data_IF_930626738692
#
_entry.id   IF_930626738692
#
_cell.length_a   1.000
_cell.length_b   1.000
_cell.length_c   1.000
_cell.angle_alpha   90.00
_cell.angle_beta   90.00
_cell.angle_gamma   90.00
#
_symmetry.space_group_name_H-M   'P 1'
#
loop_
_entity.id
_entity.type
_entity.pdbx_description
1 polymer ?
#
# COMPACT_ATOMS: atom_id res chain seq x y z
N UNK A 1 -18.59 14.36 6.04
CA UNK A 1 -17.77 13.49 5.10
C UNK A 1 -16.24 13.81 4.90
N UNK A 2 -14.78 13.31 5.20
CA UNK A 2 -13.76 13.37 4.83
C UNK A 2 -13.61 13.60 3.33
N UNK A 3 -14.19 12.70 2.46
CA UNK A 3 -14.58 12.56 1.24
C UNK A 3 -15.70 12.56 0.53
N UNK A 4 -16.13 13.67 0.52
CA UNK A 4 -17.64 14.26 -0.22
C UNK A 4 -17.77 13.50 -1.66
N UNK A 5 -19.27 12.67 -2.23
CA UNK A 5 -19.62 12.26 -3.34
C UNK A 5 -20.35 13.76 -3.92
N UNK A 6 -19.66 14.15 -4.96
CA UNK A 6 -20.00 15.81 -5.98
C UNK A 6 -20.43 14.53 -7.18
N UNK A 7 -22.14 15.85 -7.56
CA UNK A 7 -21.96 14.95 -9.34
C UNK A 7 -20.99 14.52 -10.06
N UNK A 8 -19.60 15.41 -10.31
CA UNK A 8 -18.20 14.75 -10.65
C UNK A 8 -17.56 13.63 -11.17
N UNK A 9 -17.77 13.30 -9.56
CA UNK A 9 -17.41 11.97 -9.20
C UNK A 9 -17.72 10.75 -8.87
N UNK A 10 -19.26 10.94 -8.85
CA UNK A 10 -20.17 9.77 -8.78
C UNK A 10 -20.31 9.08 -9.94
N UNK A 11 -20.10 7.70 -9.89
CA UNK A 11 -20.16 6.89 -10.58
C UNK A 11 -21.55 5.85 -10.37
N UNK A 12 -22.28 6.53 -10.96
CA UNK A 12 -24.31 6.07 -10.60
C UNK A 12 -24.60 6.35 -8.96
N UNK A 13 -23.58 6.43 -8.05
CA UNK A 13 -23.63 6.85 -6.88
C UNK A 13 -24.71 7.72 -6.21
N UNK A 14 -25.83 7.85 -5.23
CA UNK A 14 -26.12 9.58 -4.66
C UNK A 14 -25.29 10.25 -4.38
N UNK A 15 -25.66 11.25 -4.79
CA UNK A 15 -24.16 12.61 -4.11
C UNK A 15 -24.10 12.46 -2.79
N UNK A 16 -23.74 13.38 -1.94
CA UNK A 16 -23.59 13.47 -0.67
C UNK A 16 -24.82 14.59 0.21
N UNK A 17 -24.98 15.49 -1.04
CA UNK A 17 -25.63 16.33 -0.72
C UNK A 17 -27.04 15.78 -1.02
N UNK A 18 -27.04 14.80 -1.82
CA UNK A 18 -29.17 14.14 -2.27
C UNK A 18 -29.30 13.79 -1.04
N UNK A 19 -28.48 12.67 -0.14
CA UNK A 19 -28.30 11.90 0.62
C UNK A 19 -29.07 12.42 2.44
N UNK A 20 -28.14 13.89 2.35
CA UNK A 20 -27.49 14.43 3.87
C UNK A 20 -28.32 15.72 3.66
N UNK A 21 -28.39 16.40 2.83
CA UNK A 21 -28.94 17.84 2.51
C UNK A 21 -27.82 18.66 2.63
N UNK A 22 -27.89 20.18 2.95
CA UNK A 22 -27.09 20.92 2.80
C UNK A 22 -26.18 21.36 3.81
N UNK A 23 -24.83 21.24 3.50
CA UNK A 23 -23.15 21.52 4.39
C UNK A 23 -23.72 22.24 5.06
N UNK A 24 -23.46 21.83 6.38
CA UNK A 24 -23.81 22.69 7.98
C UNK A 24 -22.87 23.50 8.20
N UNK A 25 -21.72 22.71 7.92
CA UNK A 25 -20.23 23.29 8.25
C UNK A 25 -19.06 22.08 7.33
N UNK A 26 -18.06 22.95 7.45
CA UNK A 26 -16.52 22.64 6.91
C UNK A 26 -15.56 22.96 7.65
N UNK A 27 -14.43 21.86 7.76
CA UNK A 27 -13.06 22.03 7.96
C UNK A 27 -12.31 21.15 6.73
N UNK A 28 -11.79 22.17 6.13
CA UNK A 28 -11.04 21.44 4.88
C UNK A 28 -9.52 21.38 5.08
N UNK A 29 -9.18 20.96 4.18
CA UNK A 29 -7.41 20.43 4.69
C UNK A 29 -6.20 21.12 4.43
N UNK A 30 -6.51 22.59 3.55
CA UNK A 30 -6.01 23.71 3.57
C UNK A 30 -6.18 24.38 4.83
N UNK A 31 -7.42 24.16 5.72
CA UNK A 31 -7.18 24.82 7.28
C UNK A 31 -6.71 24.01 8.13
N UNK A 32 -6.89 22.87 7.81
CA UNK A 32 -6.09 22.35 8.80
C UNK A 32 -4.34 22.01 8.58
N UNK A 33 -3.79 22.55 7.69
CA UNK A 33 -2.56 22.86 7.31
C UNK A 33 -2.13 24.33 8.11
N UNK A 34 -3.29 25.20 7.51
CA UNK A 34 -2.89 26.59 8.32
C UNK A 34 -2.79 26.71 9.48
N UNK A 35 -3.57 25.68 10.31
CA UNK A 35 -3.93 25.35 11.93
C UNK A 35 -2.98 24.27 12.42
N UNK A 36 -1.36 24.28 11.26
CA UNK A 36 -0.39 23.12 11.81
C UNK A 36 -1.25 21.87 12.64
N UNK A 37 -2.70 21.25 12.68
CA UNK A 37 -3.41 20.48 12.63
C UNK A 37 -2.75 18.94 11.63
N UNK A 38 -2.76 19.00 10.61
CA UNK A 38 -1.77 18.25 9.50
C UNK A 38 -1.15 18.74 9.13
N UNK A 39 0.18 18.01 8.65
CA UNK A 39 1.08 18.14 7.92
C UNK A 39 1.48 18.38 6.66
N UNK A 40 1.78 19.17 5.87
CA UNK A 40 2.02 19.42 4.13
C UNK A 40 2.74 17.93 3.65
N UNK A 41 2.23 18.09 2.70
CA UNK A 41 2.33 17.03 1.44
C UNK A 41 3.94 17.00 0.49
N UNK A 42 4.97 16.45 0.69
CA UNK A 42 5.69 16.42 -0.45
C UNK A 42 6.03 16.17 -1.56
N UNK A 43 5.27 15.84 -2.81
CA UNK A 43 5.18 14.96 -3.81
C UNK A 43 6.02 15.00 -4.84
N UNK A 44 6.91 14.46 -5.04
CA UNK A 44 7.73 13.66 -6.19
C UNK A 44 7.52 12.40 -6.90
N UNK A 45 7.67 12.91 -8.15
CA UNK A 45 7.82 11.45 -9.02
C UNK A 45 9.03 11.14 -9.13
N UNK A 46 9.48 9.91 -9.10
CA UNK A 46 11.04 9.64 -9.11
C UNK A 46 11.02 8.60 -10.55
N UNK A 47 11.17 9.85 -11.83
CA UNK A 47 12.02 9.62 -12.86
C UNK A 47 13.00 9.30 -13.43
N UNK A 48 13.59 8.10 -12.58
CA UNK A 48 14.60 7.27 -12.79
C UNK A 48 15.06 6.24 -14.21
N UNK A 49 13.55 5.74 -14.75
CA UNK A 49 13.76 4.99 -15.21
C UNK A 49 13.48 5.00 -16.53
N UNK A 50 14.06 5.83 -17.96
CA UNK A 50 13.58 6.09 -19.25
C UNK A 50 12.92 4.67 -19.88
N UNK A 51 13.26 3.55 -19.65
CA UNK A 51 12.83 2.23 -20.46
C UNK A 51 11.39 2.00 -20.25
N UNK A 52 10.53 2.86 -18.70
CA UNK A 52 9.56 2.50 -18.36
C UNK A 52 8.71 4.07 -18.41
N UNK A 53 9.55 5.00 -18.81
CA UNK A 53 9.06 6.36 -18.59
C UNK A 53 7.69 6.38 -19.44
N UNK A 54 7.55 5.97 -20.11
CA UNK A 54 6.21 6.20 -21.47
C UNK A 54 5.13 5.68 -20.47
N UNK A 55 5.08 4.28 -20.00
CA UNK A 55 4.22 3.20 -19.49
C UNK A 55 4.26 4.06 -18.19
N UNK A 56 4.83 4.65 -17.22
CA UNK A 56 4.91 5.40 -16.03
C UNK A 56 3.89 6.56 -15.98
N UNK A 57 3.90 7.13 -17.49
CA UNK A 57 3.46 8.74 -17.78
C UNK A 57 2.05 8.72 -18.50
N UNK A 58 1.59 7.00 -19.10
CA UNK A 58 0.18 6.96 -19.56
C UNK A 58 -0.63 7.21 -18.97
N UNK A 59 -1.94 7.87 -19.47
CA UNK A 59 -3.00 8.02 -18.85
C UNK A 59 -4.16 7.71 -19.11
N UNK A 60 -4.35 6.80 -20.36
CA UNK A 60 -5.60 6.06 -20.53
C UNK A 60 -5.82 5.29 -19.51
N UNK A 61 -6.42 4.90 -18.70
CA UNK A 61 -7.17 3.85 -17.90
C UNK A 61 -7.03 2.11 -18.49
N UNK A 62 -7.59 2.35 -19.37
CA UNK A 62 -7.58 0.66 -20.12
C UNK A 62 -6.15 0.16 -20.31
N UNK A 63 -5.31 1.36 -20.92
CA UNK A 63 -4.11 0.83 -21.39
C UNK A 63 -3.18 0.39 -20.39
N UNK A 64 -3.17 1.53 -18.86
CA UNK A 64 -2.41 0.93 -17.77
C UNK A 64 -3.02 -0.54 -17.07
N UNK A 65 -4.79 -0.03 -17.13
CA UNK A 65 -4.66 -2.17 -16.40
C UNK A 65 -4.40 -2.98 -17.58
N UNK A 66 -4.48 -2.99 -18.87
CA UNK A 66 -3.69 -3.79 -19.46
C UNK A 66 -2.35 -3.98 -19.68
N UNK A 67 -2.03 -2.91 -18.67
CA UNK A 67 -0.35 -2.91 -18.66
C UNK A 67 0.28 -3.69 -17.49
N UNK A 68 -0.62 -3.84 -16.83
CA UNK A 68 -0.51 -4.78 -15.35
C UNK A 68 -0.27 -6.33 -15.89
N UNK A 69 1.45 -6.67 -16.22
CA UNK A 69 1.67 -7.72 -16.42
C UNK A 69 3.10 -7.36 -16.49
N UNK A 70 4.00 -8.97 -16.82
CA UNK A 70 5.69 -9.09 -16.27
C UNK A 70 6.32 -8.16 -17.60
N UNK A 71 5.64 -7.82 -18.75
CA UNK A 71 6.25 -7.06 -19.82
C UNK A 71 5.82 -5.57 -19.76
N UNK A 72 5.40 -5.07 -18.85
CA UNK A 72 5.23 -3.70 -18.61
C UNK A 72 5.62 -3.15 -17.28
N UNK A 73 4.43 -2.73 -16.57
CA UNK A 73 4.37 -2.24 -15.10
C UNK A 73 5.11 -3.78 -13.84
N UNK A 74 4.81 -4.88 -14.19
CA UNK A 74 5.74 -5.86 -13.65
C UNK A 74 6.79 -6.47 -14.52
N UNK A 75 7.58 -5.79 -14.99
CA UNK A 75 8.71 -5.97 -15.51
C UNK A 75 9.60 -6.08 -14.30
N UNK A 76 10.90 -7.74 -14.68
CA UNK A 76 11.48 -8.01 -13.28
C UNK A 76 12.73 -6.62 -13.11
N UNK A 77 13.39 -5.64 -14.19
CA UNK A 77 14.06 -4.94 -14.10
C UNK A 77 13.95 -3.51 -13.41
N UNK A 78 11.98 -3.47 -13.64
CA UNK A 78 11.48 -2.39 -13.01
C UNK A 78 11.25 -2.56 -11.40
N UNK A 79 10.91 -3.85 -11.46
CA UNK A 79 10.70 -4.14 -10.07
C UNK A 79 12.29 -3.39 -8.64
N UNK A 80 13.08 -4.78 -9.24
CA UNK A 80 14.37 -4.66 -8.91
C UNK A 80 14.64 -2.81 -9.02
N UNK A 81 14.45 -2.48 -9.77
CA UNK A 81 15.25 -0.60 -9.69
C UNK A 81 14.62 0.17 -8.60
N UNK A 82 13.01 -0.31 -8.67
CA UNK A 82 12.38 0.31 -7.46
C UNK A 82 12.34 -0.07 -6.49
N UNK A 83 12.76 -1.53 -5.38
CA UNK A 83 13.17 -1.98 -4.93
C UNK A 83 14.73 -1.51 -4.29
N UNK A 84 15.31 -1.84 -5.10
CA UNK A 84 16.77 -1.15 -4.71
C UNK A 84 16.95 0.75 -4.60
N UNK A 85 15.88 1.32 -5.09
CA UNK A 85 15.49 2.59 -5.04
C UNK A 85 15.58 2.95 -3.36
N UNK A 86 14.44 1.80 -3.07
CA UNK A 86 13.37 2.26 -1.60
C UNK A 86 14.70 1.87 -0.73
N UNK A 87 15.29 0.34 -0.96
CA UNK A 87 16.20 0.43 0.24
C UNK A 87 17.30 1.00 0.17
N UNK A 88 17.87 1.34 -0.68
CA UNK A 88 19.06 2.74 -0.76
C UNK A 88 18.64 3.97 0.25
N UNK A 89 17.62 4.28 -0.20
CA UNK A 89 16.98 5.68 -0.02
C UNK A 89 16.06 5.86 1.53
N UNK A 90 15.57 4.47 1.95
CA UNK A 90 15.01 4.12 2.80
C UNK A 90 15.36 5.32 4.20
N UNK A 91 16.41 5.01 4.71
CA UNK A 91 16.93 5.65 5.75
C UNK A 91 16.92 7.23 5.37
N UNK A 92 17.34 7.73 4.31
CA UNK A 92 17.41 9.24 4.17
C UNK A 92 15.74 9.72 4.52
N UNK A 93 14.91 8.96 3.61
CA UNK A 93 13.40 9.09 3.49
C UNK A 93 12.82 8.95 5.18
N UNK A 94 13.31 8.33 5.72
CA UNK A 94 12.65 8.17 7.54
C UNK A 94 13.41 8.45 8.24
N UNK A 95 15.15 9.40 8.07
CA UNK A 95 15.53 9.99 8.83
C UNK A 95 16.06 9.16 10.00
N UNK A 96 16.56 8.30 9.58
CA UNK A 96 17.15 7.15 10.34
C UNK A 96 18.53 7.21 9.72
N UNK A 97 19.59 8.33 9.33
CA UNK A 97 20.94 7.78 9.00
C UNK A 97 21.37 8.95 10.16
N UNK A 98 21.09 9.28 11.02
CA UNK A 98 21.38 9.85 12.49
C UNK A 98 21.80 8.74 13.45
N UNK A 99 22.88 9.19 13.80
CA UNK A 99 23.11 7.86 15.25
C UNK A 99 22.41 8.92 16.50
N UNK A 100 21.07 7.49 16.72
CA UNK A 100 20.38 7.64 17.90
C UNK A 100 19.05 8.27 17.67
N UNK A 101 18.40 8.55 16.49
CA UNK A 101 17.32 8.85 15.87
C UNK A 101 16.59 7.39 16.08
N UNK A 102 15.39 7.51 15.99
CA UNK A 102 14.77 6.43 16.22
C UNK A 102 13.79 6.44 14.44
N UNK A 103 13.77 8.00 14.08
CA UNK A 103 13.64 7.99 12.61
C UNK A 103 11.96 7.62 12.51
N UNK A 104 11.33 7.16 11.09
CA UNK A 104 9.82 7.47 10.78
C UNK A 104 9.94 5.47 10.13
N UNK A 105 8.59 4.96 9.61
CA UNK A 105 8.62 4.04 8.73
C UNK A 105 7.97 4.45 7.84
N UNK A 106 7.51 3.73 6.59
CA UNK A 106 6.68 4.00 5.97
C UNK A 106 5.91 2.86 5.45
N UNK A 107 5.25 2.87 4.29
CA UNK A 107 4.65 2.18 3.70
C UNK A 107 4.59 2.42 1.81
N UNK A 108 4.44 1.42 1.27
CA UNK A 108 4.37 0.73 0.35
C UNK A 108 3.16 0.46 -0.45
N UNK A 109 2.25 1.22 -1.05
CA UNK A 109 1.29 0.73 -1.94
C UNK A 109 1.46 0.28 -3.36
N UNK A 110 0.91 -0.44 -3.80
CA UNK A 110 1.25 -1.49 -5.37
C UNK A 110 -0.49 -1.61 -5.61
N UNK A 111 -0.28 -1.40 -7.11
CA UNK A 111 -1.14 -1.54 -7.94
C UNK A 111 -2.50 -3.18 -8.15
N UNK A 112 -1.60 -4.14 -7.45
CA UNK A 112 -2.10 -5.60 -7.43
C UNK A 112 -1.19 -6.02 -6.16
N UNK A 113 -2.21 -7.38 -6.20
CA UNK A 113 -1.50 -8.28 -5.05
C UNK A 113 -0.09 -8.80 -5.92
N UNK A 114 -0.48 -9.23 -7.51
CA UNK A 114 0.73 -9.46 -8.53
C UNK A 114 1.75 -8.82 -7.99
N UNK A 115 1.60 -7.64 -8.11
CA UNK A 115 2.63 -6.41 -7.58
C UNK A 115 3.03 -6.64 -6.41
N UNK A 116 2.21 -6.83 -5.37
CA UNK A 116 2.67 -7.29 -3.92
C UNK A 116 3.50 -8.27 -3.40
N UNK A 117 2.94 -9.49 -4.51
CA UNK A 117 4.06 -10.61 -4.53
C UNK A 117 5.33 -10.12 -4.87
N UNK A 118 5.63 -10.02 -6.33
CA UNK A 118 6.37 -9.55 -6.77
C UNK A 118 7.75 -8.65 -5.92
N UNK A 119 7.05 -7.80 -5.50
CA UNK A 119 7.94 -6.56 -5.07
C UNK A 119 8.09 -7.10 -3.53
N UNK A 120 7.40 -7.98 -2.85
CA UNK A 120 7.83 -8.62 -1.39
C UNK A 120 9.21 -9.56 -1.40
N UNK A 121 8.90 -10.27 -2.61
CA UNK A 121 10.30 -11.12 -3.30
C UNK A 121 11.20 -10.62 -3.42
N UNK A 122 11.33 -9.16 -4.50
CA UNK A 122 12.34 -8.78 -4.60
C UNK A 122 13.18 -8.18 -3.02
N UNK A 123 12.13 -7.90 -2.83
CA UNK A 123 13.00 -6.99 -1.45
C UNK A 123 13.52 -8.39 -0.44
N UNK A 124 13.13 -9.64 -0.22
CA UNK A 124 13.80 -10.83 0.12
C UNK A 124 14.86 -11.07 -0.42
N UNK A 125 14.84 -11.07 -1.97
CA UNK A 125 16.16 -11.09 -2.78
C UNK A 125 17.20 -10.10 -2.13
N UNK A 126 16.80 -8.90 -2.49
CA UNK A 126 17.91 -8.07 -2.46
C UNK A 126 18.71 -7.72 -1.23
N UNK A 127 18.34 -8.05 0.07
CA UNK A 127 18.04 -8.51 1.55
C UNK A 127 18.98 -9.65 2.34
N UNK A 128 19.30 -10.66 1.15
CA UNK A 128 19.70 -12.31 1.54
C UNK A 128 20.96 -11.44 1.88
N UNK A 129 21.70 -10.52 1.53
CA UNK A 129 23.54 -10.46 1.69
C UNK A 129 23.55 -9.22 2.36
N UNK A 130 22.61 -8.16 3.06
CA UNK A 130 22.33 -7.08 3.96
C UNK A 130 22.82 -7.82 5.28
N UNK A 131 23.43 -7.28 6.13
CA UNK A 131 23.99 -7.56 8.19
C UNK A 131 22.76 -6.67 8.49
N UNK A 132 22.03 -5.71 7.88
CA UNK A 132 20.89 -5.12 8.99
C UNK A 132 19.58 -4.70 8.12
N UNK A 133 19.10 -5.95 7.56
CA UNK A 133 17.78 -5.63 6.61
C UNK A 133 17.05 -5.06 7.00
N UNK A 134 15.63 -4.12 6.52
CA UNK A 134 14.57 -3.93 6.86
C UNK A 134 14.07 -4.51 7.02
N UNK A 135 13.02 -4.85 8.57
CA UNK A 135 11.62 -5.90 8.83
C UNK A 135 10.59 -4.99 7.80
N UNK A 136 10.24 -5.93 7.02
CA UNK A 136 8.87 -5.53 5.48
C UNK A 136 8.31 -6.71 5.79
N UNK A 137 6.90 -5.83 5.48
CA UNK A 137 5.76 -6.98 5.91
C UNK A 137 4.78 -6.96 4.80
N UNK A 138 3.74 -7.24 4.49
CA UNK A 138 2.99 -7.41 3.34
C UNK A 138 1.44 -7.63 3.93
N UNK A 139 0.53 -7.46 3.48
CA UNK A 139 -1.54 -7.45 3.83
C UNK A 139 -2.00 -7.34 2.46
N UNK A 140 -2.85 -7.84 2.50
CA UNK A 140 -3.98 -7.85 1.24
C UNK A 140 -4.75 -9.18 1.19
N UNK A 141 -6.02 -8.78 1.12
CA UNK A 141 -6.98 -9.61 0.80
C UNK A 141 -7.86 -9.66 -0.62
N UNK A 142 -9.17 -10.26 -0.77
CA UNK A 142 -9.40 -10.33 -1.64
C UNK A 142 -10.63 -8.81 -1.42
N UNK A 143 -10.36 -8.35 -2.46
CA UNK A 143 -11.99 -7.50 -2.73
C UNK A 143 -12.57 -7.69 -3.36
N UNK A 144 -13.77 -7.86 -3.16
CA UNK A 144 -15.16 -8.00 -3.90
C UNK A 144 -15.23 -7.15 -5.09
N UNK A 145 -15.38 -7.76 -6.22
CA UNK A 145 -16.02 -6.70 -7.17
C UNK A 145 -17.62 -5.92 -6.98
N UNK A 146 -16.86 -5.00 -5.83
CA UNK A 146 -18.13 -3.61 -4.97
C UNK A 146 -17.82 -3.07 -6.19
N UNK A 147 -19.25 -2.29 -6.59
CA UNK A 147 -19.62 -0.89 -7.74
C UNK A 147 -18.50 0.19 -6.64
N UNK A 148 -17.34 1.04 -7.35
CA UNK A 148 -16.65 1.51 -6.64
C UNK A 148 -18.23 2.94 -6.96
N UNK A 149 -18.33 3.61 -5.75
CA UNK A 149 -19.03 4.58 -5.62
C UNK A 149 -18.91 5.78 -6.41
N UNK A 150 -17.28 6.25 -6.38
CA UNK A 150 -16.77 7.39 -6.79
C UNK A 150 -15.95 7.00 -7.59
N UNK A 151 -15.09 8.00 -8.45
CA UNK A 151 -14.29 8.19 -9.24
C UNK A 151 -12.72 8.11 -8.24
N UNK A 152 -12.00 7.14 -8.07
CA UNK A 152 -10.63 7.04 -6.98
C UNK A 152 -10.76 6.34 -5.50
N UNK A 153 -12.15 6.04 -5.95
CA UNK A 153 -12.22 4.92 -4.55
C UNK A 153 -11.52 3.50 -4.60
N UNK A 154 -10.92 3.76 -3.44
CA UNK A 154 -10.17 2.40 -3.29
C UNK A 154 -11.13 1.26 -2.98
N UNK A 155 -11.14 0.05 -3.35
CA UNK A 155 -12.03 -0.81 -3.34
C UNK A 155 -11.55 -1.52 -1.69
N UNK A 156 -12.76 -2.20 -1.17
CA UNK A 156 -12.92 -2.35 0.50
C UNK A 156 -12.70 -3.97 0.49
N UNK A 157 -11.33 -3.89 0.92
CA UNK A 157 -10.66 -5.52 1.48
C UNK A 157 -11.22 -5.75 2.63
N UNK A 158 -12.26 -6.75 2.49
CA UNK A 158 -13.15 -7.48 3.39
C UNK A 158 -12.17 -8.84 4.00
N UNK A 159 -12.23 -8.88 5.45
CA UNK A 159 -11.25 -10.10 6.26
C UNK A 159 -12.03 -11.63 5.85
N UNK A 160 -12.32 -11.55 4.48
CA UNK A 160 -12.69 -12.79 3.69
C UNK A 160 -11.47 -13.67 2.66
N UNK A 161 -10.55 -14.25 3.90
CA UNK A 161 -9.69 -15.07 2.72
C UNK A 161 -9.65 -15.82 1.83
N UNK A 162 -11.30 -17.16 2.16
CA UNK A 162 -11.55 -18.11 1.05
C UNK A 162 -11.69 -17.68 -0.54
N UNK A 163 -12.45 -16.59 -0.55
CA UNK A 163 -12.51 -15.61 -1.75
C UNK A 163 -10.99 -15.86 -2.83
N UNK A 164 -9.74 -16.18 -1.98
CA UNK A 164 -8.75 -15.42 -2.76
C UNK A 164 -8.21 -16.52 -3.24
N UNK A 165 -7.57 -16.40 -4.27
CA UNK A 165 -6.84 -17.73 -5.55
C UNK A 165 -5.65 -18.26 -4.58
N UNK A 166 -5.50 -19.47 -5.18
CA UNK A 166 -4.23 -20.46 -3.97
C UNK A 166 -3.36 -19.69 -3.95
N UNK A 167 -2.71 -19.53 -5.35
CA UNK A 167 -1.16 -18.64 -5.59
C UNK A 167 -1.40 -17.65 -4.24
N UNK A 168 -2.72 -16.40 -4.16
CA UNK A 168 -2.44 -15.83 -3.42
C UNK A 168 -2.41 -16.16 -1.83
N UNK A 169 -2.89 -17.27 -1.74
CA UNK A 169 -3.27 -17.75 -0.37
C UNK A 169 -1.94 -18.23 0.53
N UNK A 170 -1.42 -19.11 -0.70
CA UNK A 170 -0.35 -19.78 -0.43
C UNK A 170 0.83 -18.60 -0.13
N UNK A 171 0.86 -17.95 -0.94
CA UNK A 171 1.62 -16.52 -0.61
C UNK A 171 2.00 -16.06 0.73
N UNK A 172 0.68 -15.57 0.85
CA UNK A 172 0.04 -14.56 2.32
C UNK A 172 0.31 -15.72 3.17
N UNK A 173 0.30 -17.02 3.02
CA UNK A 173 0.81 -18.07 4.22
C UNK A 173 2.34 -18.14 4.26
N UNK A 174 3.11 -17.40 3.21
CA UNK A 174 4.26 -17.52 3.45
C UNK A 174 4.87 -16.48 3.83
N UNK A 175 4.05 -15.34 3.66
CA UNK A 175 4.31 -13.92 4.35
C UNK A 175 4.48 -13.67 5.77
N UNK A 176 3.30 -14.48 6.20
CA UNK A 176 2.24 -14.41 7.51
C UNK A 176 3.73 -15.61 8.54
N UNK A 177 4.22 -16.80 7.94
CA UNK A 177 5.18 -17.48 8.31
C UNK A 177 6.40 -16.87 8.48
N UNK A 178 6.41 -15.95 7.43
CA UNK A 178 8.02 -14.90 7.54
C UNK A 178 7.96 -13.90 8.98
N UNK A 179 6.72 -13.74 8.74
CA UNK A 179 6.22 -12.46 9.62
C UNK A 179 6.72 -13.33 11.26
N UNK A 180 5.84 -14.42 11.63
CA UNK A 180 5.59 -14.93 12.55
C UNK A 180 7.51 -15.45 13.01
N UNK A 181 8.24 -15.67 12.41
CA UNK A 181 9.42 -15.97 12.40
C UNK A 181 9.98 -14.88 12.86
N UNK A 182 9.82 -13.93 12.43
CA UNK A 182 10.62 -12.23 12.80
C UNK A 182 9.72 -12.09 14.38
N UNK A 183 8.68 -12.18 14.26
CA UNK A 183 8.22 -11.75 15.66
C UNK A 183 7.68 -12.32 16.75
N UNK A 184 8.20 -13.90 16.30
CA UNK A 184 7.65 -15.22 17.52
C UNK A 184 6.18 -14.89 17.92
N UNK A 185 5.48 -14.72 16.86
CA UNK A 185 3.77 -15.02 16.41
C UNK A 185 3.56 -16.57 16.09
N UNK A 186 2.09 -16.25 16.25
CA UNK A 186 1.31 -17.74 15.97
C UNK A 186 0.19 -17.39 15.10
N UNK A 187 0.46 -16.43 14.37
CA UNK A 187 -0.89 -15.55 13.55
C UNK A 187 -1.36 -16.48 12.12
N UNK A 188 -2.16 -16.82 11.83
CA UNK A 188 -2.55 -17.60 10.89
C UNK A 188 -3.87 -16.93 9.30
N UNK A 189 -3.80 -18.05 8.29
CA UNK A 189 -4.61 -17.40 7.60
C UNK A 189 -6.15 -18.11 7.02
N UNK A 190 -6.59 -18.54 8.67
CA UNK A 190 -8.20 -18.29 8.67
C UNK A 190 -8.61 -17.23 9.20
N UNK A 191 -10.05 -17.03 9.30
CA UNK A 191 -10.64 -15.73 9.54
C UNK A 191 -10.21 -14.89 10.56
N UNK A 192 -10.25 -16.04 12.07
CA UNK A 192 -9.54 -15.73 13.52
C UNK A 192 -8.30 -14.94 13.08
N UNK A 193 -7.26 -16.13 12.69
CA UNK A 193 -5.94 -16.19 12.62
C UNK A 193 -5.53 -14.51 11.77
N UNK A 194 -6.52 -14.62 10.90
CA UNK A 194 -5.81 -12.96 9.83
C UNK A 194 -6.63 -11.83 10.12
N UNK A 195 -7.25 -11.96 11.21
CA UNK A 195 -8.11 -10.72 11.73
C UNK A 195 -6.75 -10.20 13.14
N UNK A 196 -6.11 -11.74 13.74
CA UNK A 196 -5.18 -11.03 14.87
C UNK A 196 -3.63 -10.53 14.22
N UNK A 197 -3.84 -11.58 12.69
CA UNK A 197 -2.74 -10.99 11.92
C UNK A 197 -2.96 -9.54 11.78
N UNK A 198 -3.88 -8.72 11.11
CA UNK A 198 -3.71 -7.70 11.13
C UNK A 198 -3.84 -6.50 11.88
N UNK A 199 -4.79 -6.91 13.41
CA UNK A 199 -4.61 -6.41 14.86
C UNK A 199 -3.32 -5.92 15.26
N UNK A 200 -2.51 -7.47 14.73
CA UNK A 200 -0.85 -7.45 15.28
C UNK A 200 -0.15 -6.38 14.85
N UNK A 201 -0.20 -6.47 13.30
CA UNK A 201 0.44 -5.88 12.12
C UNK A 201 0.29 -4.00 12.10
N UNK A 202 -0.71 -3.94 12.63
CA UNK A 202 -1.22 -2.46 12.77
C UNK A 202 -0.28 -1.88 14.20
N UNK A 203 -0.73 -2.42 14.87
CA UNK A 203 0.38 -2.06 16.37
C UNK A 203 1.56 -2.06 16.35
N UNK A 204 2.38 -2.99 15.31
CA UNK A 204 3.78 -3.09 15.15
C UNK A 204 3.94 -2.05 13.81
N UNK A 205 3.12 -1.70 12.99
CA UNK A 205 3.33 -0.46 12.42
C UNK A 205 3.36 0.73 13.38
N UNK A 206 2.27 0.85 13.70
CA UNK A 206 2.26 1.79 15.12
C UNK A 206 3.65 2.23 16.01
N UNK A 207 4.04 0.89 16.52
CA UNK A 207 5.33 0.81 17.57
C UNK A 207 6.32 0.58 16.14
N UNK A 208 6.63 1.02 15.04
CA UNK A 208 7.87 0.41 14.66
C UNK A 208 8.90 0.00 14.40
N UNK A 209 8.23 -1.20 15.05
CA UNK A 209 8.77 -2.53 14.70
C UNK A 209 8.79 -3.55 12.86
N UNK A 210 7.77 -2.55 12.32
CA UNK A 210 7.77 -3.11 10.95
C UNK A 210 8.23 -1.54 10.38
N UNK A 211 9.42 -1.89 9.56
CA UNK A 211 9.86 -0.76 8.89
C UNK A 211 9.70 -0.05 7.63
N UNK A 212 8.58 -1.36 6.57
CA UNK A 212 8.11 -1.20 5.54
C UNK A 212 6.97 -2.15 5.13
N UNK A 213 5.62 -1.74 4.98
CA UNK A 213 4.29 -2.15 4.86
C UNK A 213 3.83 -2.42 3.84
N UNK A 214 4.10 -3.50 2.92
CA UNK A 214 3.22 -3.64 1.25
C UNK A 214 2.20 -3.53 1.57
N UNK A 215 1.01 -3.00 0.98
CA UNK A 215 -0.55 -2.93 1.01
C UNK A 215 -0.70 -2.89 -0.75
N UNK A 216 -1.87 -3.35 -0.74
CA UNK A 216 -3.16 -3.14 -1.91
C UNK A 216 -3.99 -2.25 -1.34
N UNK A 217 -5.03 -2.62 -0.91
CA UNK A 217 -6.25 -1.31 -0.85
C UNK A 217 -6.62 -1.50 0.90
N UNK A 218 -5.64 -2.08 1.74
CA UNK A 218 -5.93 -1.85 3.37
C UNK A 218 -4.70 -1.07 3.86
N UNK A 219 -5.39 -0.78 4.84
CA UNK A 219 -4.57 0.41 6.18
C UNK A 219 -4.87 1.67 5.05
#
# INVERSE_FOLDING_TARGET
TGTPIFPENALGAETTGSVFGCELHSYVITDAIHDEKVLKFKVDYNNVRPQFKAIEAEQDERKLTASENKHALLHPNRIDEISQYILNNFKQKTHRQQAGGKGFNAMFAVSSVDAAKVYYESFKNLQKESNNPLKIATIFSFAANEEQNAVGDIADEGFEITAMDSSAKEFLSEAIADYNGMFKSNDGVDSNGFQNYYSNLAQRVKKQEIDLLIVVGMF
#
